data_IF_149879276608
#
_entry.id   IF_149879276608
#
_cell.length_a   1.000
_cell.length_b   1.000
_cell.length_c   1.000
_cell.angle_alpha   90.00
_cell.angle_beta   90.00
_cell.angle_gamma   90.00
#
_symmetry.space_group_name_H-M   'P 1'
#
loop_
_entity.id
_entity.type
_entity.pdbx_description
1 polymer ?
#
# COMPACT_ATOMS: atom_id res chain seq x y z
N UNK A 1 63.54 7.93 8.93
CA UNK A 1 62.84 8.08 9.83
C UNK A 1 61.63 7.58 10.24
N UNK A 2 61.82 6.95 11.75
CA UNK A 2 60.55 6.15 12.54
C UNK A 2 59.78 4.92 11.36
N UNK A 3 59.59 3.68 11.38
CA UNK A 3 59.59 2.85 12.71
C UNK A 3 58.27 2.71 13.81
N UNK A 4 57.39 1.35 13.31
CA UNK A 4 56.84 0.44 14.18
C UNK A 4 55.88 0.82 15.37
N UNK A 5 54.84 -0.21 15.47
CA UNK A 5 54.32 -0.97 16.44
C UNK A 5 53.49 -1.18 16.51
N UNK A 6 52.67 -2.65 15.29
CA UNK A 6 52.52 -3.78 16.20
C UNK A 6 52.30 -3.69 17.96
N UNK A 7 50.87 -3.70 18.28
CA UNK A 7 50.19 -4.47 19.62
C UNK A 7 49.35 -5.82 19.30
N UNK A 8 49.29 -6.35 19.76
CA UNK A 8 48.54 -7.82 20.05
C UNK A 8 47.75 -8.19 21.10
N UNK A 9 47.12 -8.90 21.36
CA UNK A 9 46.71 -9.42 22.56
C UNK A 9 45.31 -8.78 23.83
N UNK A 10 44.39 -9.17 24.17
CA UNK A 10 43.97 -10.40 24.40
C UNK A 10 42.09 -10.42 24.98
N UNK A 11 41.26 -10.71 24.80
CA UNK A 11 41.33 -12.08 25.05
C UNK A 11 40.26 -11.78 26.96
N UNK A 12 39.16 -12.72 26.67
CA UNK A 12 38.10 -12.99 27.76
C UNK A 12 37.88 -12.65 28.81
N UNK A 13 37.03 -12.33 29.54
CA UNK A 13 35.80 -13.33 30.12
C UNK A 13 34.46 -12.62 30.49
N UNK A 14 33.99 -14.08 30.48
CA UNK A 14 32.17 -13.83 30.87
C UNK A 14 32.34 -13.73 32.47
N UNK A 15 31.10 -13.57 33.14
CA UNK A 15 30.54 -14.76 34.46
C UNK A 15 29.03 -13.69 34.41
N UNK A 16 27.91 -14.75 34.44
CA UNK A 16 27.14 -14.51 34.99
C UNK A 16 26.93 -14.45 36.29
N UNK A 17 25.59 -13.41 36.61
CA UNK A 17 24.70 -13.51 37.78
C UNK A 17 23.43 -13.30 37.71
N UNK A 18 23.07 -14.50 38.29
CA UNK A 18 21.22 -14.33 38.61
C UNK A 18 21.56 -14.87 39.70
N UNK A 19 20.60 -13.99 40.96
CA UNK A 19 20.31 -14.10 42.28
C UNK A 19 19.28 -13.40 42.48
N UNK A 20 17.70 -13.55 42.10
CA UNK A 20 16.94 -13.13 42.50
C UNK A 20 16.64 -12.85 44.53
N UNK A 21 15.46 -11.05 44.51
CA UNK A 21 14.79 -11.15 45.45
C UNK A 21 13.57 -10.94 45.65
N UNK A 22 12.50 -11.57 45.95
CA UNK A 22 11.23 -11.10 46.44
C UNK A 22 10.31 -10.03 45.98
N UNK A 23 9.31 -10.66 45.41
CA UNK A 23 8.21 -10.56 45.97
C UNK A 23 7.63 -9.09 46.17
N UNK A 24 7.14 -7.39 45.40
CA UNK A 24 5.95 -7.09 45.28
C UNK A 24 5.29 -7.90 44.30
N UNK A 25 3.89 -8.59 44.93
CA UNK A 25 2.70 -8.89 43.97
C UNK A 25 1.55 -8.43 44.09
N UNK A 26 1.84 -6.38 43.87
CA UNK A 26 0.90 -6.08 43.51
C UNK A 26 -0.12 -6.92 42.32
N UNK A 27 -1.16 -6.99 42.58
CA UNK A 27 -1.87 -7.15 41.65
C UNK A 27 -1.71 -6.33 39.90
N UNK A 28 -1.22 -6.43 39.49
CA UNK A 28 -0.98 -6.02 38.22
C UNK A 28 -2.14 -6.62 37.51
N UNK A 29 -3.30 -5.98 37.17
CA UNK A 29 -4.51 -6.69 36.33
C UNK A 29 -3.86 -6.85 34.99
N UNK A 30 -4.13 -8.17 34.68
CA UNK A 30 -3.51 -8.16 33.50
C UNK A 30 -3.91 -7.16 32.32
N UNK A 31 -2.92 -6.78 31.49
CA UNK A 31 -3.71 -5.28 30.49
C UNK A 31 -4.45 -5.98 29.65
N UNK A 32 -5.52 -5.83 30.18
CA UNK A 32 -7.09 -5.91 29.15
C UNK A 32 -6.66 -6.39 28.00
N UNK A 33 -7.03 -6.97 27.24
CA UNK A 33 -6.26 -7.72 25.92
C UNK A 33 -6.89 -6.30 25.17
N UNK A 34 -6.21 -5.61 24.48
CA UNK A 34 -6.73 -4.75 23.79
C UNK A 34 -7.84 -5.25 22.86
N UNK A 35 -9.04 -5.04 23.08
CA UNK A 35 -9.96 -5.93 22.83
C UNK A 35 -11.04 -4.78 21.51
N UNK A 36 -9.86 -4.55 20.97
CA UNK A 36 -10.83 -4.79 19.27
C UNK A 36 -9.64 -3.91 18.20
N UNK A 37 -8.92 -4.78 17.68
CA UNK A 37 -8.71 -4.10 16.46
C UNK A 37 -9.61 -4.16 15.43
N UNK A 38 -10.07 -2.61 14.80
CA UNK A 38 -11.16 -2.82 14.20
C UNK A 38 -11.40 -3.72 13.30
N UNK A 39 -12.34 -4.02 13.29
CA UNK A 39 -13.27 -4.97 12.57
C UNK A 39 -12.43 -4.72 11.02
N UNK A 40 -11.70 -4.14 10.09
CA UNK A 40 -11.49 -4.15 9.06
C UNK A 40 -9.78 -4.95 8.92
N UNK A 41 -9.29 -5.91 8.46
CA UNK A 41 -8.24 -6.35 8.14
C UNK A 41 -7.48 -4.84 7.41
N UNK A 42 -6.19 -4.45 7.60
CA UNK A 42 -5.20 -3.23 7.19
C UNK A 42 -5.33 -3.94 5.28
N UNK A 43 -4.98 -5.11 5.18
CA UNK A 43 -4.58 -5.56 3.84
C UNK A 43 -6.18 -5.59 2.77
N UNK A 44 -7.73 -5.56 3.68
CA UNK A 44 -9.10 -5.41 3.13
C UNK A 44 -9.20 -3.86 2.73
N UNK A 45 -8.50 -2.95 3.38
CA UNK A 45 -8.72 -1.26 3.35
C UNK A 45 -7.61 -1.11 2.50
N UNK A 46 -6.19 -1.84 1.64
CA UNK A 46 -5.12 -1.31 1.19
C UNK A 46 -5.50 -2.08 0.17
N UNK A 47 -6.34 -2.72 -0.01
CA UNK A 47 -7.24 -3.98 -1.47
C UNK A 47 -7.74 -2.84 -1.86
N UNK A 48 -8.67 -1.78 -1.15
CA UNK A 48 -9.54 -0.82 -2.13
C UNK A 48 -8.68 0.43 -2.13
N UNK A 49 -7.63 0.51 -1.54
CA UNK A 49 -7.28 1.92 -2.00
C UNK A 49 -5.90 2.19 -2.75
N UNK A 50 -4.79 0.85 -2.55
CA UNK A 50 -3.52 0.73 -3.42
C UNK A 50 -3.49 0.91 -4.66
N UNK A 51 -4.82 -0.03 -4.93
CA UNK A 51 -4.52 -0.29 -7.02
C UNK A 51 -5.08 0.92 -7.58
N UNK A 52 -6.44 1.76 -6.51
CA UNK A 52 -6.75 3.22 -7.04
C UNK A 52 -5.84 4.04 -7.11
N UNK A 53 -4.63 4.23 -6.42
CA UNK A 53 -3.75 5.00 -5.48
C UNK A 53 -2.74 5.18 -7.22
N UNK A 54 -2.12 3.50 -7.17
CA UNK A 54 -1.38 3.46 -8.54
C UNK A 54 -1.93 3.58 -9.78
N UNK A 55 -3.41 3.48 -10.15
CA UNK A 55 -3.85 3.72 -11.13
C UNK A 55 -4.02 5.21 -11.47
N UNK A 56 -4.09 6.09 -10.28
CA UNK A 56 -4.16 7.57 -10.23
C UNK A 56 -2.97 8.18 -10.56
N UNK A 57 -1.54 7.66 -10.04
CA UNK A 57 -0.53 8.59 -10.12
C UNK A 57 -0.09 7.99 -11.53
N UNK A 58 -0.33 6.77 -12.22
CA UNK A 58 0.09 6.45 -13.54
C UNK A 58 -0.75 7.23 -14.38
N UNK A 59 -2.18 7.34 -14.44
CA UNK A 59 -2.52 7.99 -15.54
C UNK A 59 -2.24 9.48 -15.39
N UNK A 60 -1.72 10.18 -13.95
CA UNK A 60 -1.37 11.71 -14.27
C UNK A 60 0.30 11.65 -14.72
N UNK A 61 0.86 10.48 -14.51
CA UNK A 61 1.99 10.91 -14.65
C UNK A 61 1.70 10.54 -16.72
N UNK A 62 0.97 9.45 -16.76
CA UNK A 62 0.19 9.55 -18.48
C UNK A 62 0.67 11.07 -18.96
N UNK A 63 -0.82 11.55 -18.41
CA UNK A 63 -0.98 13.01 -19.02
C UNK A 63 0.16 13.60 -18.95
N UNK A 64 1.15 13.43 -17.81
CA UNK A 64 2.23 14.21 -17.92
C UNK A 64 2.99 14.55 -18.84
N UNK A 65 3.66 12.90 -19.09
CA UNK A 65 4.46 12.65 -20.35
C UNK A 65 3.51 12.94 -21.64
N UNK A 66 2.48 12.62 -21.97
CA UNK A 66 1.91 12.86 -23.18
C UNK A 66 1.58 14.57 -23.73
N UNK A 67 1.59 15.36 -22.73
CA UNK A 67 1.65 16.92 -22.90
C UNK A 67 3.19 17.38 -22.65
N UNK A 68 4.18 16.76 -22.57
CA UNK A 68 5.72 16.84 -22.35
C UNK A 68 6.79 16.39 -23.32
N UNK A 69 6.15 15.13 -23.39
CA UNK A 69 6.78 13.95 -23.88
C UNK A 69 6.68 13.89 -25.45
N UNK A 70 6.21 14.77 -26.71
CA UNK A 70 5.63 13.97 -27.97
C UNK A 70 6.09 13.13 -28.50
N UNK A 71 7.43 12.68 -28.51
CA UNK A 71 7.79 11.83 -29.11
C UNK A 71 7.87 10.54 -28.55
N UNK A 72 7.15 10.24 -27.16
CA UNK A 72 6.79 9.24 -26.04
C UNK A 72 5.86 8.82 -25.97
N UNK A 73 4.86 9.60 -26.23
CA UNK A 73 3.50 9.33 -26.65
C UNK A 73 2.47 8.17 -27.17
N UNK A 74 3.28 7.83 -27.92
CA UNK A 74 2.54 6.33 -28.38
C UNK A 74 3.21 5.37 -27.69
N UNK A 75 4.53 5.26 -26.83
CA UNK A 75 4.61 4.51 -26.23
C UNK A 75 4.36 4.21 -25.08
N UNK A 76 4.32 5.83 -24.05
CA UNK A 76 3.16 6.22 -23.09
C UNK A 76 1.94 5.41 -23.50
N UNK A 77 1.11 5.77 -24.29
CA UNK A 77 -0.42 5.44 -24.34
C UNK A 77 -0.10 3.96 -24.51
N UNK A 78 0.80 3.42 -25.34
CA UNK A 78 0.88 1.91 -25.36
C UNK A 78 1.06 1.14 -24.20
N UNK A 79 1.78 1.58 -22.84
CA UNK A 79 2.06 1.05 -21.88
C UNK A 79 1.28 1.20 -20.57
N UNK A 80 0.50 2.10 -20.81
CA UNK A 80 -0.91 2.33 -19.91
C UNK A 80 -2.05 1.41 -20.11
N UNK A 81 -2.20 1.56 -21.92
CA UNK A 81 -3.15 0.60 -22.03
C UNK A 81 -2.76 -0.88 -21.24
N UNK A 82 -1.63 -1.17 -22.05
CA UNK A 82 -1.34 -3.04 -21.48
C UNK A 82 -1.17 -3.01 -19.88
N UNK A 83 -1.19 -2.00 -19.34
CA UNK A 83 -0.92 -1.96 -17.74
C UNK A 83 -2.83 -1.83 -17.06
N UNK A 84 -3.62 -1.24 -17.86
CA UNK A 84 -4.56 -1.59 -17.57
C UNK A 84 -5.60 -2.81 -17.74
N UNK A 85 -5.07 -3.08 -19.26
CA UNK A 85 -5.55 -4.67 -19.37
C UNK A 85 -5.09 -5.58 -18.89
N UNK A 86 -3.82 -6.01 -17.68
CA UNK A 86 -2.96 -6.61 -17.20
C UNK A 86 -3.90 -6.37 -15.98
N UNK A 87 -4.28 -5.61 -15.59
CA UNK A 87 -4.73 -5.18 -13.74
C UNK A 87 -6.54 -5.01 -13.74
N UNK A 88 -6.75 -5.45 -15.23
CA UNK A 88 -8.71 -4.89 -14.78
C UNK A 88 -8.87 -6.23 -14.23
N UNK A 89 -9.00 -6.98 -14.44
CA UNK A 89 -9.90 -7.89 -13.10
C UNK A 89 -9.53 -7.32 -11.80
N UNK A 90 -8.39 -6.94 -11.10
CA UNK A 90 -8.05 -6.86 -9.94
C UNK A 90 -8.51 -4.83 -8.90
N UNK A 91 -8.42 -4.76 -10.92
CA UNK A 91 -9.10 -3.25 -10.26
C UNK A 91 -10.31 -3.67 -10.32
N UNK A 92 -10.86 -4.12 -10.78
CA UNK A 92 -12.65 -4.14 -10.65
C UNK A 92 -12.77 -5.09 -9.14
N UNK A 93 -11.88 -5.70 -8.51
CA UNK A 93 -12.44 -6.22 -7.28
C UNK A 93 -11.89 -5.29 -6.30
N UNK A 94 -11.43 -4.67 -6.94
CA UNK A 94 -10.51 -3.41 -5.71
C UNK A 94 -11.41 -2.52 -5.51
N UNK A 95 -12.19 -1.82 -6.46
CA UNK A 95 -13.11 -1.40 -6.66
C UNK A 95 -14.31 -1.30 -5.65
N UNK A 96 -14.63 -2.97 -5.74
CA UNK A 96 -15.49 -3.28 -4.49
C UNK A 96 -15.40 -2.92 -2.91
N UNK A 97 -13.81 -3.50 -2.81
CA UNK A 97 -12.83 -3.16 -1.43
C UNK A 97 -13.41 -1.78 -0.88
N UNK A 98 -12.97 -0.67 -1.82
CA UNK A 98 -13.20 0.63 -1.94
C UNK A 98 -14.81 1.04 -1.82
N UNK A 99 -15.50 0.63 -1.98
CA UNK A 99 -17.21 1.05 -2.20
C UNK A 99 -17.96 0.44 -0.62
N UNK A 100 -16.86 -0.31 0.13
CA UNK A 100 -17.09 -1.21 1.08
C UNK A 100 -17.02 0.36 2.17
N UNK A 101 -15.95 0.81 1.70
CA UNK A 101 -15.11 1.77 2.86
C UNK A 101 -15.46 2.86 2.87
N UNK A 102 -16.25 3.27 1.56
CA UNK A 102 -16.80 4.29 1.34
C UNK A 102 -18.43 4.10 2.58
N UNK A 103 -18.72 2.86 1.95
CA UNK A 103 -20.34 2.90 2.37
C UNK A 103 -20.12 2.79 3.81
N UNK A 104 -19.05 2.32 4.48
CA UNK A 104 -19.03 2.60 5.84
C UNK A 104 -18.32 4.01 6.83
N UNK A 105 -17.99 4.64 5.58
CA UNK A 105 -17.43 5.64 5.19
C UNK A 105 -19.17 7.01 5.81
N UNK A 106 -20.31 6.42 5.39
CA UNK A 106 -21.91 7.13 4.78
C UNK A 106 -22.46 6.06 6.06
N UNK A 107 -22.38 5.08 6.39
CA UNK A 107 -23.47 4.42 7.03
C UNK A 107 -22.62 3.12 8.07
N UNK A 108 -21.80 3.27 8.40
CA UNK A 108 -21.02 2.79 9.66
C UNK A 108 -22.12 2.91 10.38
N UNK A 109 -22.14 2.10 11.68
CA UNK A 109 -22.95 1.41 12.72
C UNK A 109 -22.71 2.66 13.80
N UNK A 110 -21.29 2.82 13.92
CA UNK A 110 -20.95 4.04 14.98
C UNK A 110 -20.34 5.23 14.59
N UNK A 111 -20.27 6.48 15.26
CA UNK A 111 -19.36 7.83 14.91
C UNK A 111 -18.11 7.37 14.63
N UNK A 112 -17.30 6.63 15.10
CA UNK A 112 -15.76 6.03 15.06
C UNK A 112 -15.70 5.72 13.53
N UNK A 113 -16.50 4.65 13.61
CA UNK A 113 -15.87 3.68 12.21
C UNK A 113 -16.26 4.65 10.81
N UNK A 114 -17.21 5.48 10.85
CA UNK A 114 -18.20 6.78 10.34
C UNK A 114 -16.22 7.87 9.72
N UNK A 115 -16.16 8.15 10.89
CA UNK A 115 -14.91 9.19 10.50
C UNK A 115 -13.54 8.35 10.19
N UNK A 116 -13.11 6.94 10.71
CA UNK A 116 -12.25 6.95 10.35
C UNK A 116 -12.04 6.31 8.98
N UNK A 117 -13.19 5.46 8.13
CA UNK A 117 -13.57 5.60 6.97
C UNK A 117 -13.20 6.20 6.02
N UNK A 118 -14.10 7.61 6.72
CA UNK A 118 -13.90 8.95 6.13
C UNK A 118 -12.28 9.57 5.79
N UNK A 119 -11.33 9.97 6.77
CA UNK A 119 -10.12 10.00 7.39
C UNK A 119 -9.11 8.72 6.29
N UNK A 120 -9.35 7.89 5.88
CA UNK A 120 -8.73 6.78 5.23
C UNK A 120 -8.94 7.44 3.38
N UNK A 121 -10.05 7.46 3.13
CA UNK A 121 -10.63 8.09 2.00
C UNK A 121 -10.01 9.61 1.90
N UNK A 122 -10.01 10.27 2.41
CA UNK A 122 -9.54 11.57 2.75
C UNK A 122 -7.76 11.79 2.57
N UNK A 123 -7.38 11.02 3.26
CA UNK A 123 -5.50 10.69 3.13
C UNK A 123 -5.27 10.11 2.01
N UNK A 124 -6.85 9.17 1.38
CA UNK A 124 -6.06 8.68 -0.10
C UNK A 124 -5.73 9.51 -0.81
N UNK A 125 -6.28 10.43 -0.94
CA UNK A 125 -6.69 11.59 -1.87
C UNK A 125 -5.38 12.42 -1.51
N UNK A 126 -4.81 13.10 -0.71
CA UNK A 126 -3.58 13.17 -0.44
C UNK A 126 -2.48 12.60 -1.01
N UNK A 127 -2.50 11.28 -0.70
CA UNK A 127 -1.01 10.34 -0.78
C UNK A 127 -1.18 10.64 -2.59
N UNK A 128 -2.42 10.11 -3.40
CA UNK A 128 -2.16 9.98 -4.72
C UNK A 128 -1.53 11.24 -5.37
N UNK A 129 -1.63 12.65 -4.48
CA UNK A 129 -0.96 13.90 -4.81
C UNK A 129 0.20 13.96 -4.62
N UNK A 130 0.49 13.24 -3.30
CA UNK A 130 2.10 13.06 -2.92
C UNK A 130 2.41 12.55 -3.93
N UNK A 131 2.63 10.87 -4.16
CA UNK A 131 2.78 10.01 -4.97
C UNK A 131 2.92 10.93 -6.57
N UNK A 132 1.98 11.11 -6.81
CA UNK A 132 2.04 12.21 -8.16
C UNK A 132 3.41 12.94 -8.22
N UNK A 133 3.53 13.54 -7.73
CA UNK A 133 4.18 14.96 -7.22
C UNK A 133 5.65 14.15 -7.34
N UNK A 134 6.38 13.57 -6.43
CA UNK A 134 7.35 12.86 -6.54
C UNK A 134 7.41 11.87 -7.36
N UNK A 135 6.90 10.98 -7.99
CA UNK A 135 7.05 10.16 -9.40
C UNK A 135 7.50 11.68 -10.48
N UNK A 136 6.88 12.92 -10.29
CA UNK A 136 7.06 13.91 -11.80
C UNK A 136 8.34 14.85 -11.23
N UNK A 137 8.66 14.48 -9.89
CA UNK A 137 9.73 16.01 -9.61
C UNK A 137 10.66 16.22 -10.52
N UNK A 138 11.43 15.08 -10.50
CA UNK A 138 12.75 15.34 -11.72
C UNK A 138 12.16 16.03 -12.93
N UNK A 139 11.29 15.24 -13.56
CA UNK A 139 11.01 15.20 -14.88
C UNK A 139 10.42 17.45 -14.29
N UNK A 140 9.61 17.63 -14.11
CA UNK A 140 9.18 19.02 -13.53
C UNK A 140 10.42 19.91 -13.57
N UNK A 141 11.42 19.23 -12.93
CA UNK A 141 12.61 20.16 -12.84
C UNK A 141 13.73 20.26 -14.14
N UNK A 142 13.22 19.25 -15.05
CA UNK A 142 14.13 19.17 -16.03
C UNK A 142 13.48 20.07 -17.02
N UNK A 143 12.16 20.12 -17.29
CA UNK A 143 11.17 21.17 -18.07
C UNK A 143 11.25 22.70 -17.51
N UNK A 144 11.43 22.66 -15.84
CA UNK A 144 11.88 24.03 -16.08
C UNK A 144 13.44 24.60 -16.01
N UNK A 145 14.05 23.76 -16.24
CA UNK A 145 15.30 24.18 -16.80
C UNK A 145 15.71 23.76 -18.57
N UNK A 146 14.44 24.44 -18.74
CA UNK A 146 14.16 24.13 -20.84
C UNK A 146 14.89 22.70 -21.30
N UNK A 147 15.02 21.37 -20.70
CA UNK A 147 15.79 20.40 -21.36
C UNK A 147 14.40 19.19 -21.78
N UNK A 148 13.49 19.76 -22.88
CA UNK A 148 12.59 18.53 -23.06
C UNK A 148 13.34 16.92 -23.11
N UNK A 149 14.36 17.24 -23.86
CA UNK A 149 14.82 15.68 -24.50
C UNK A 149 15.13 14.93 -23.13
N UNK A 150 15.25 15.39 -21.91
CA UNK A 150 15.43 15.26 -20.45
C UNK A 150 14.16 14.36 -20.69
N UNK A 151 13.49 14.90 -20.26
CA UNK A 151 12.13 14.89 -19.98
C UNK A 151 11.22 13.71 -21.01
N UNK A 152 11.93 13.61 -22.12
CA UNK A 152 11.31 12.92 -23.14
C UNK A 152 12.26 11.41 -23.00
N UNK A 153 13.33 11.38 -22.90
CA UNK A 153 14.22 10.13 -22.05
C UNK A 153 13.70 9.67 -20.70
N UNK A 154 13.19 10.57 -19.70
CA UNK A 154 12.43 10.16 -18.42
C UNK A 154 11.27 9.47 -18.80
N UNK A 155 10.29 9.91 -19.33
CA UNK A 155 9.04 9.60 -19.78
C UNK A 155 9.37 8.15 -20.37
N UNK A 156 9.75 7.74 -21.41
CA UNK A 156 10.31 6.62 -22.09
C UNK A 156 10.71 5.60 -21.33
N UNK A 157 11.53 5.94 -20.06
CA UNK A 157 12.28 5.09 -18.97
C UNK A 157 10.67 4.63 -18.01
N UNK A 158 10.71 5.40 -18.42
CA UNK A 158 9.33 5.10 -16.83
C UNK A 158 8.60 4.62 -17.30
N UNK A 159 7.86 4.36 -18.74
CA UNK A 159 7.18 3.80 -19.64
C UNK A 159 7.49 2.39 -20.11
N UNK A 160 9.04 2.13 -20.39
CA UNK A 160 9.13 0.91 -19.94
C UNK A 160 9.09 0.09 -19.19
N UNK A 161 9.25 0.39 -17.91
CA UNK A 161 8.82 -0.32 -16.66
C UNK A 161 7.70 -0.59 -16.84
N UNK A 162 6.63 0.06 -16.94
CA UNK A 162 5.32 0.23 -17.07
C UNK A 162 4.99 -1.03 -18.18
N UNK A 163 5.61 -1.10 -18.97
CA UNK A 163 5.30 -1.95 -20.25
C UNK A 163 5.78 -3.36 -19.65
N UNK A 164 6.88 -3.36 -19.19
CA UNK A 164 7.86 -4.60 -18.91
C UNK A 164 6.85 -5.66 -17.56
N UNK A 165 5.90 -4.74 -16.82
CA UNK A 165 4.96 -5.16 -15.14
C UNK A 165 5.57 -4.72 -14.36
N UNK A 166 6.22 -4.00 -14.28
CA UNK A 166 6.97 -3.57 -13.08
C UNK A 166 6.05 -2.70 -12.44
N UNK A 167 4.79 -2.29 -12.64
CA UNK A 167 3.87 -1.30 -12.29
C UNK A 167 2.65 -2.45 -11.96
N UNK A 168 2.65 -3.48 -11.83
CA UNK A 168 1.43 -4.51 -12.26
C UNK A 168 1.46 -5.05 -10.91
N UNK A 169 0.28 -4.36 -10.18
CA UNK A 169 -0.36 -4.94 -8.83
C UNK A 169 0.62 -6.01 -8.13
N UNK A 170 0.48 -7.21 -9.08
CA UNK A 170 1.05 -8.50 -8.67
C UNK A 170 2.60 -8.09 -8.39
N UNK A 171 3.03 -7.68 -9.00
CA UNK A 171 4.59 -7.52 -8.93
C UNK A 171 4.82 -6.41 -7.79
N UNK A 172 4.27 -5.10 -7.52
CA UNK A 172 4.36 -4.27 -6.49
C UNK A 172 3.81 -4.94 -5.00
N UNK A 173 2.72 -5.43 -5.37
CA UNK A 173 1.71 -5.86 -3.69
C UNK A 173 1.77 -7.32 -3.59
N UNK A 174 2.19 -8.06 -3.75
CA UNK A 174 1.88 -9.56 -4.36
C UNK A 174 0.51 -9.76 -3.07
N UNK A 175 0.89 -9.57 -1.93
CA UNK A 175 -0.29 -9.53 -1.04
C UNK A 175 -1.91 -8.97 -1.05
N UNK A 176 -1.61 -8.11 -1.86
CA UNK A 176 -2.90 -7.13 -1.95
C UNK A 176 -3.20 -7.40 -3.32
N UNK A 177 -2.71 -8.15 -4.43
CA UNK A 177 -2.94 -9.47 -5.52
C UNK A 177 -3.37 -10.54 -5.36
N UNK A 178 -3.22 -11.48 -4.02
CA UNK A 178 -3.62 -12.22 -3.96
C UNK A 178 -5.39 -12.68 -2.97
N UNK A 179 -5.32 -11.35 -2.46
CA UNK A 179 -6.40 -10.74 -1.82
C UNK A 179 -7.42 -10.48 -3.38
N UNK A 180 -7.02 -9.78 -3.87
CA UNK A 180 -8.02 -9.55 -5.01
C UNK A 180 -8.02 -10.20 -5.83
N UNK A 181 -7.42 -11.55 -6.22
CA UNK A 181 -7.51 -12.42 -7.02
C UNK A 181 -8.19 -13.60 -6.25
N UNK A 182 -8.78 -13.95 -4.71
CA UNK A 182 -9.41 -14.58 -4.25
C UNK A 182 -10.83 -13.79 -4.44
N UNK A 183 -10.93 -12.98 -5.08
CA UNK A 183 -12.33 -12.32 -5.33
C UNK A 183 -12.93 -11.09 -4.17
N UNK A 184 -14.58 -11.48 -4.59
CA UNK A 184 -15.05 -9.70 -3.76
C UNK A 184 -14.89 -9.45 -2.31
N UNK A 185 -15.03 -8.87 -1.96
CA UNK A 185 -15.08 -9.01 0.04
C UNK A 185 -16.40 -9.83 0.37
N UNK A 186 -15.90 -10.65 1.49
CA UNK A 186 -17.22 -11.38 2.17
C UNK A 186 -18.39 -10.56 2.78
N UNK A 187 -19.52 -10.61 2.63
CA UNK A 187 -20.62 -10.00 3.14
C UNK A 187 -20.40 -9.77 4.14
N UNK A 188 -20.79 -8.71 5.24
CA UNK A 188 -20.76 -8.85 6.42
C UNK A 188 -21.83 -9.06 6.72
N UNK A 189 -22.11 -10.54 7.33
CA UNK A 189 -23.07 -11.67 8.60
C UNK A 189 -22.93 -10.59 9.69
N UNK A 190 -23.99 -10.24 9.80
CA UNK A 190 -24.41 -9.64 11.61
C UNK A 190 -23.83 -10.69 12.41
N UNK A 191 -23.56 -10.40 13.76
CA UNK A 191 -23.16 -11.35 14.60
C UNK A 191 -24.43 -12.13 15.20
N UNK A 192 -25.43 -11.10 14.99
CA UNK A 192 -27.01 -11.67 14.93
C UNK A 192 -27.69 -12.09 14.70
N UNK A 193 -27.44 -12.67 12.81
CA UNK A 193 -28.08 -13.33 11.83
C UNK A 193 -28.18 -15.08 12.92
N UNK A 194 -29.65 -15.51 12.73
CA UNK A 194 -29.78 -16.68 13.13
C UNK A 194 -28.76 -17.88 12.30
N UNK A 195 -28.26 -18.61 13.30
CA UNK A 195 -27.42 -19.63 12.47
C UNK A 195 -28.93 -20.28 11.76
N UNK A 196 -28.42 -20.87 10.50
CA UNK A 196 -29.62 -21.11 9.20
C UNK A 196 -29.38 -22.56 10.16
N UNK A 197 -30.81 -23.01 10.20
CA UNK A 197 -31.20 -24.11 10.67
C UNK A 197 -30.57 -25.16 9.63
N UNK A 198 -29.33 -26.13 10.62
CA UNK A 198 -28.99 -27.32 10.14
C UNK A 198 -30.07 -27.95 9.80
N UNK A 199 -30.17 -28.02 8.21
CA UNK A 199 -30.93 -29.32 7.74
C UNK A 199 -30.01 -30.38 7.41
N UNK A 200 -29.90 -30.99 9.26
CA UNK A 200 -29.15 -32.29 9.27
C UNK A 200 -30.38 -33.13 9.18
N UNK A 201 -30.84 -33.72 8.46
CA UNK A 201 -31.26 -35.27 8.51
C UNK A 201 -31.95 -35.73 9.53
N UNK A 202 -33.52 -36.05 9.52
CA UNK A 202 -33.84 -37.95 10.00
C UNK A 202 -34.94 -37.59 9.79
#
# INVERSE_FOLDING_TARGET
>A
MHRLKSIQMMLVTAVAALVTTACSREAQTPPVPASQPDTRSELAVSAGLVPQMDEAVLRNTVNFCVEHAPKARKAVQGAWTLWLDRNAARLAVARLYRQRLEDAAANGTSESERQTSQNLLDQHATLIESFTNQQLDVMRVALAHEQPDAVEQLCTEQFAKVNAGEWDIGQRDPEIAALLDAGPPKPVIPASAPASPDTGQR
#
